data_IF_219660228627
#
_entry.id   IF_219660228627
#
_cell.length_a   1.000
_cell.length_b   1.000
_cell.length_c   1.000
_cell.angle_alpha   90.00
_cell.angle_beta   90.00
_cell.angle_gamma   90.00
#
_symmetry.space_group_name_H-M   'P 1'
#
loop_
_entity.id
_entity.type
_entity.pdbx_description
1 polymer ?
#
# COMPACT_ATOMS: atom_id res chain seq x y z
N UNK A 1 13.95 -8.90 3.58
CA UNK A 1 13.65 -7.56 3.17
C UNK A 1 13.66 -6.77 1.54
N UNK A 2 12.85 -5.96 1.55
CA UNK A 2 12.68 -5.24 -0.01
C UNK A 2 12.78 -3.35 0.21
N UNK A 3 13.68 -2.98 -0.51
CA UNK A 3 14.08 -1.49 -0.03
C UNK A 3 14.66 -1.02 -1.19
N UNK A 4 15.16 0.25 -1.15
CA UNK A 4 15.73 1.20 -2.03
C UNK A 4 17.06 1.24 -1.90
N UNK A 5 17.78 1.71 -2.87
CA UNK A 5 19.45 1.95 -2.71
C UNK A 5 19.52 2.65 -1.37
N UNK A 6 19.38 3.74 -0.98
CA UNK A 6 19.76 4.15 0.18
C UNK A 6 19.94 3.15 1.99
N UNK A 7 18.11 2.65 1.74
CA UNK A 7 18.36 1.62 2.92
C UNK A 7 19.30 0.59 2.78
N UNK A 8 19.14 0.33 2.16
CA UNK A 8 20.28 -1.12 1.56
C UNK A 8 21.96 -0.43 2.25
N UNK A 9 22.35 0.92 2.03
CA UNK A 9 23.48 1.08 2.30
C UNK A 9 23.55 1.56 3.94
N UNK A 10 22.20 1.86 4.07
CA UNK A 10 22.11 2.18 5.72
C UNK A 10 21.76 0.82 6.43
N UNK A 11 21.22 -0.03 6.28
CA UNK A 11 21.50 -1.42 6.64
C UNK A 11 23.03 -1.74 6.88
N UNK A 12 23.53 -1.81 5.57
CA UNK A 12 25.17 -2.40 5.83
C UNK A 12 26.01 -1.30 6.65
N UNK A 13 25.43 -0.20 7.11
CA UNK A 13 26.77 0.73 7.52
C UNK A 13 26.36 0.15 8.62
N UNK A 14 25.33 0.23 9.22
CA UNK A 14 25.03 -0.44 10.37
C UNK A 14 24.79 -1.80 11.14
N UNK A 15 25.31 -2.58 10.03
CA UNK A 15 25.93 -3.82 10.38
C UNK A 15 24.72 -5.18 10.66
N UNK A 16 23.69 -4.48 10.25
CA UNK A 16 22.33 -5.28 10.72
C UNK A 16 21.45 -6.12 9.28
N UNK A 17 22.33 -6.22 8.31
CA UNK A 17 22.03 -7.22 7.36
C UNK A 17 21.66 -8.49 8.05
N UNK A 18 22.46 -9.25 8.84
CA UNK A 18 21.64 -10.24 9.26
C UNK A 18 20.93 -10.72 9.99
N UNK A 19 19.70 -9.54 10.30
CA UNK A 19 18.33 -9.98 10.67
C UNK A 19 17.72 -10.31 9.46
N UNK A 20 17.86 -10.48 8.40
CA UNK A 20 17.09 -10.58 7.03
C UNK A 20 17.59 -11.73 6.26
N UNK A 21 16.92 -12.56 6.06
CA UNK A 21 17.20 -13.90 5.31
C UNK A 21 18.04 -13.13 3.94
N UNK A 22 16.88 -11.98 3.34
CA UNK A 22 17.73 -11.58 1.86
C UNK A 22 17.66 -9.71 2.70
N UNK A 23 18.07 -9.23 1.15
CA UNK A 23 17.53 -7.72 1.19
C UNK A 23 18.47 -7.39 -0.24
N UNK A 24 16.96 -6.87 -1.08
CA UNK A 24 16.45 -6.87 -2.35
C UNK A 24 16.61 -5.38 -2.30
N UNK A 25 17.21 -4.31 -3.41
CA UNK A 25 17.06 -3.30 -4.67
C UNK A 25 16.29 -3.48 -5.52
N UNK A 26 14.73 -3.56 -4.97
CA UNK A 26 13.26 -3.31 -5.48
C UNK A 26 12.93 -1.76 -6.12
N UNK A 27 12.61 -0.87 -5.08
CA UNK A 27 12.32 0.04 -4.73
C UNK A 27 13.25 1.50 -5.71
N UNK A 28 12.76 1.78 -6.85
CA UNK A 28 13.36 3.00 -7.60
C UNK A 28 13.66 4.11 -6.82
N UNK A 29 14.69 4.50 -6.51
CA UNK A 29 14.98 5.68 -6.09
C UNK A 29 14.01 7.25 -6.41
N UNK A 30 13.44 6.84 -7.78
CA UNK A 30 12.83 7.99 -8.04
C UNK A 30 11.39 7.52 -7.66
N UNK A 31 11.04 6.52 -7.38
CA UNK A 31 10.18 6.08 -7.04
C UNK A 31 9.31 5.92 -8.37
N UNK A 32 9.74 5.64 -9.49
CA UNK A 32 9.37 5.61 -10.84
C UNK A 32 8.35 6.99 -11.35
N UNK A 33 8.83 8.17 -10.30
CA UNK A 33 7.99 8.98 -11.01
C UNK A 33 7.02 9.35 -10.02
N UNK A 34 6.73 8.84 -9.18
CA UNK A 34 5.56 9.44 -8.27
C UNK A 34 5.99 10.18 -6.96
N UNK A 35 5.23 11.46 -6.67
CA UNK A 35 5.87 12.58 -6.36
C UNK A 35 6.37 11.72 -4.43
N UNK A 36 7.47 11.42 -3.85
CA UNK A 36 7.57 11.15 -2.77
C UNK A 36 7.18 11.30 -1.59
N UNK A 37 6.77 13.24 -1.53
CA UNK A 37 6.35 13.80 -0.49
C UNK A 37 4.73 13.71 -0.66
N UNK A 38 4.33 13.58 -1.66
CA UNK A 38 2.54 13.26 -1.45
C UNK A 38 2.43 11.68 -1.46
N UNK A 39 3.30 10.79 -1.12
CA UNK A 39 2.97 9.14 -1.40
C UNK A 39 4.62 8.89 -0.57
N UNK A 40 4.45 9.55 0.64
CA UNK A 40 5.91 9.13 1.47
C UNK A 40 6.06 7.55 1.75
N UNK A 41 4.61 6.77 1.65
CA UNK A 41 4.32 5.22 1.92
C UNK A 41 4.48 4.50 0.18
N UNK A 42 4.53 5.43 -0.41
CA UNK A 42 4.02 5.01 -1.89
C UNK A 42 5.08 3.57 -1.92
N UNK A 43 6.69 3.57 -1.38
CA UNK A 43 7.88 2.59 -1.66
C UNK A 43 7.01 1.28 -1.20
N UNK A 44 6.07 1.39 -0.24
CA UNK A 44 5.44 -0.26 0.24
C UNK A 44 4.76 -0.70 -0.61
N UNK A 45 3.55 -0.04 -1.60
CA UNK A 45 2.97 -0.68 -2.44
C UNK A 45 4.02 -1.21 -3.79
N UNK A 46 5.53 -0.47 -4.02
CA UNK A 46 5.98 -0.91 -5.37
C UNK A 46 6.48 -1.97 -4.30
N UNK A 47 7.16 -2.23 -3.39
CA UNK A 47 7.90 -3.31 -2.89
C UNK A 47 6.58 -4.45 -3.05
N UNK A 48 5.41 -4.83 -2.35
CA UNK A 48 4.16 -5.22 -2.42
C UNK A 48 3.87 -6.05 -3.73
N UNK A 49 4.02 -4.89 -4.61
CA UNK A 49 3.87 -5.46 -6.03
C UNK A 49 5.02 -6.71 -6.73
N UNK A 50 6.30 -6.40 -5.88
CA UNK A 50 7.22 -7.02 -6.53
C UNK A 50 7.80 -8.43 -5.78
N UNK A 51 7.32 -8.48 -4.50
CA UNK A 51 6.88 -9.63 -3.48
C UNK A 51 5.83 -10.69 -3.73
N UNK A 52 5.86 -12.37 -4.15
CA UNK A 52 5.26 -12.95 -4.43
C UNK A 52 3.82 -13.32 -3.64
N UNK A 53 2.77 -13.47 -4.07
CA UNK A 53 1.89 -14.12 -2.81
C UNK A 53 1.70 -15.71 -2.52
N UNK A 54 1.38 -15.99 -1.57
CA UNK A 54 0.93 -15.40 -0.26
C UNK A 54 2.38 -14.52 0.27
N UNK A 55 1.54 -13.37 0.82
CA UNK A 55 2.76 -12.48 1.68
C UNK A 55 2.19 -11.51 2.67
N UNK A 56 3.01 -11.06 3.74
CA UNK A 56 2.78 -10.17 4.26
C UNK A 56 3.37 -9.14 4.39
N UNK A 57 2.85 -7.72 4.48
CA UNK A 57 3.98 -6.60 4.57
C UNK A 57 3.16 -5.75 6.31
N UNK A 58 4.44 -5.71 6.35
CA UNK A 58 4.34 -4.94 7.79
C UNK A 58 4.87 -3.65 7.89
N UNK A 59 4.32 -2.63 8.83
CA UNK A 59 5.13 -1.22 8.98
C UNK A 59 6.05 -1.87 10.17
N UNK A 60 6.96 -0.86 10.13
CA UNK A 60 8.49 -1.26 11.38
C UNK A 60 8.12 -0.62 12.56
N UNK A 61 7.02 0.29 12.46
CA UNK A 61 6.53 0.40 13.87
C UNK A 61 5.48 -0.54 14.70
N UNK A 62 5.06 -1.58 13.79
CA UNK A 62 3.77 -2.61 14.06
C UNK A 62 4.28 -3.64 14.84
N UNK A 63 4.01 -4.43 16.15
CA UNK A 63 4.79 -5.01 16.99
C UNK A 63 3.53 -6.12 16.86
N UNK A 64 3.73 -7.39 15.99
CA UNK A 64 3.45 -8.57 16.56
C UNK A 64 3.92 -9.57 17.50
N UNK A 65 2.53 -9.42 18.36
CA UNK A 65 2.51 -10.27 19.71
C UNK A 65 2.14 -11.96 19.75
N UNK A 66 1.44 -12.23 18.70
CA UNK A 66 0.81 -13.79 18.36
C UNK A 66 0.75 -13.77 16.92
N UNK A 67 1.15 -15.18 16.43
CA UNK A 67 1.18 -15.32 15.00
C UNK A 67 -0.52 -15.14 14.47
N UNK A 68 -0.43 -14.30 13.04
CA UNK A 68 -1.24 -14.10 12.53
C UNK A 68 -2.12 -15.13 11.84
N UNK A 69 -3.50 -15.40 12.00
CA UNK A 69 -4.09 -16.26 11.60
C UNK A 69 -4.53 -16.46 9.85
N UNK A 70 -3.16 -16.81 9.26
CA UNK A 70 -2.75 -16.86 8.01
C UNK A 70 -3.98 -17.85 7.25
N UNK A 71 -5.23 -16.83 7.07
CA UNK A 71 -6.29 -17.56 6.27
C UNK A 71 -6.08 -17.19 4.44
N UNK A 72 -6.87 -17.87 3.99
CA UNK A 72 -7.68 -17.56 2.39
C UNK A 72 -8.80 -16.47 2.19
N UNK A 73 -8.46 -15.07 2.91
CA UNK A 73 -8.30 -14.26 2.57
C UNK A 73 -7.50 -12.99 3.57
N UNK A 74 -8.10 -11.24 2.83
CA UNK A 74 -7.33 -10.81 3.19
C UNK A 74 -7.36 -10.25 4.73
N UNK A 75 -5.82 -9.86 5.36
CA UNK A 75 -6.16 -9.70 6.71
C UNK A 75 -5.16 -8.35 6.77
N UNK A 76 -5.98 -7.25 7.34
CA UNK A 76 -5.56 -5.84 7.60
C UNK A 76 -5.66 -5.35 9.09
N UNK A 77 -4.84 -4.59 9.63
CA UNK A 77 -4.80 -4.71 11.38
C UNK A 77 -5.92 -4.39 11.83
N UNK A 78 -6.46 -3.36 11.15
CA UNK A 78 -8.06 -3.29 11.33
C UNK A 78 -8.84 -1.89 10.74
N UNK A 79 -10.12 -1.98 10.35
CA UNK A 79 -10.85 -1.33 9.96
C UNK A 79 -10.80 0.01 10.39
N UNK A 80 -10.78 0.95 9.53
CA UNK A 80 -10.96 2.71 9.96
C UNK A 80 -12.33 3.35 9.76
N UNK A 81 -13.11 4.13 10.56
CA UNK A 81 -13.92 4.60 10.01
C UNK A 81 -13.57 6.04 8.97
N UNK A 82 -15.00 5.87 8.35
CA UNK A 82 -14.76 7.56 7.02
C UNK A 82 -14.77 8.16 7.39
N UNK A 83 -13.75 9.25 8.49
CA UNK A 83 -13.63 10.81 8.68
C UNK A 83 -13.28 11.47 7.29
N UNK A 84 -13.96 12.35 7.62
CA UNK A 84 -14.15 12.92 5.70
C UNK A 84 -12.73 14.12 6.00
N UNK A 85 -12.02 14.36 7.34
CA UNK A 85 -10.55 14.70 6.88
C UNK A 85 -9.78 13.94 6.92
N UNK A 86 -9.59 12.52 6.69
CA UNK A 86 -8.95 11.62 6.42
C UNK A 86 -8.99 10.89 5.14
N UNK A 87 -10.38 10.75 4.75
CA UNK A 87 -10.97 9.69 4.17
C UNK A 87 -12.11 10.97 3.23
N UNK A 88 -11.57 11.88 2.35
CA UNK A 88 -12.49 12.61 1.48
C UNK A 88 -13.01 12.21 0.91
N UNK A 89 -14.00 12.53 -0.03
CA UNK A 89 -14.95 12.11 -1.33
C UNK A 89 -13.72 12.53 -2.88
N UNK A 90 -13.67 11.28 -3.46
CA UNK A 90 -13.41 11.33 -4.34
C UNK A 90 -13.35 12.05 -5.12
N UNK A 91 -14.37 13.56 -5.40
CA UNK A 91 -14.42 14.41 -6.56
C UNK A 91 -13.27 15.67 -5.51
N UNK A 92 -12.60 15.69 -4.63
CA UNK A 92 -11.65 16.46 -3.73
C UNK A 92 -10.02 15.87 -4.70
N UNK A 93 -9.82 14.74 -4.96
CA UNK A 93 -8.74 14.68 -5.79
C UNK A 93 -8.30 15.01 -6.94
N UNK A 94 -7.17 15.43 -7.61
CA UNK A 94 -6.92 15.96 -8.44
C UNK A 94 -5.99 15.23 -9.04
N UNK A 95 -6.63 14.27 -9.96
CA UNK A 95 -5.77 13.17 -11.08
C UNK A 95 -5.74 13.83 -12.44
N UNK A 96 -4.60 13.37 -12.98
CA UNK A 96 -4.19 13.36 -14.58
C UNK A 96 -5.29 12.29 -14.90
N UNK A 97 -6.35 12.12 -15.72
CA UNK A 97 -7.03 10.96 -16.45
C UNK A 97 -7.52 10.24 -15.63
N UNK A 98 -8.92 8.96 -15.99
CA UNK A 98 -9.22 8.37 -15.46
C UNK A 98 -8.82 7.13 -14.75
N UNK A 99 -8.05 7.29 -13.69
CA UNK A 99 -7.57 6.11 -13.46
C UNK A 99 -8.78 4.89 -12.26
N UNK A 100 -9.82 5.84 -12.03
CA UNK A 100 -10.35 5.02 -10.93
C UNK A 100 -11.02 4.47 -11.68
N UNK A 101 -11.75 2.96 -11.16
CA UNK A 101 -12.46 1.93 -11.92
C UNK A 101 -13.72 2.51 -11.43
N UNK A 102 -14.60 1.85 -12.76
CA UNK A 102 -15.96 2.25 -12.26
C UNK A 102 -16.53 1.40 -11.42
N UNK A 103 -17.57 1.70 -10.74
CA UNK A 103 -18.27 0.80 -10.08
C UNK A 103 -17.85 0.55 -8.75
N UNK A 104 -16.72 1.60 -7.96
CA UNK A 104 -16.11 1.16 -7.15
C UNK A 104 -17.41 2.14 -5.79
N UNK A 105 -17.52 1.38 -4.74
CA UNK A 105 -18.46 1.35 -3.72
C UNK A 105 -17.72 1.98 -2.87
N UNK A 106 -17.73 3.71 -2.50
CA UNK A 106 -17.50 4.13 -2.03
C UNK A 106 -17.69 4.67 -0.23
N UNK A 107 -18.79 3.32 -0.08
CA UNK A 107 -19.16 3.25 1.18
C UNK A 107 -18.57 2.40 1.98
N UNK A 108 -17.53 1.25 0.87
CA UNK A 108 -17.15 0.70 2.06
C UNK A 108 -15.71 0.84 3.16
N UNK A 109 -15.64 0.87 4.16
CA UNK A 109 -14.65 0.93 5.16
C UNK A 109 -12.96 1.00 4.49
N UNK A 110 -12.17 1.99 5.03
CA UNK A 110 -10.90 1.77 5.18
C UNK A 110 -10.15 0.46 6.09
N UNK A 111 -9.09 0.30 5.47
CA UNK A 111 -8.25 -1.02 6.23
C UNK A 111 -7.28 -0.59 6.71
N UNK A 112 -7.10 -0.34 8.03
CA UNK A 112 -5.52 0.20 8.16
C UNK A 112 -4.24 -1.46 7.80
N UNK A 113 -3.44 -0.52 6.90
CA UNK A 113 -2.21 -1.65 6.49
C UNK A 113 -0.81 -1.58 7.20
N UNK A 114 -1.23 -1.38 8.57
CA UNK A 114 0.13 -1.35 9.23
C UNK A 114 0.42 -3.16 9.53
N UNK A 115 -0.76 -3.72 9.34
CA UNK A 115 -0.23 -5.07 8.47
C UNK A 115 -1.17 -5.45 7.64
N UNK A 116 -0.67 -6.37 6.92
CA UNK A 116 -1.48 -6.50 5.75
C UNK A 116 -0.91 -7.82 5.06
N UNK A 117 -1.65 -8.81 5.32
CA UNK A 117 -1.55 -9.76 4.70
C UNK A 117 -2.51 -9.95 3.24
N UNK A 118 -1.83 -10.48 2.32
CA UNK A 118 -2.27 -11.14 1.09
C UNK A 118 -2.25 -12.00 0.50
N UNK A 119 -3.63 -13.27 0.21
CA UNK A 119 -3.07 -14.85 -0.20
C UNK A 119 -2.91 -14.70 -1.36
N UNK A 120 -3.85 -14.08 -2.48
CA UNK A 120 -3.95 -13.62 -3.67
C UNK A 120 -2.74 -12.98 -4.45
N UNK A 121 -1.92 -13.76 -5.69
CA UNK A 121 -1.38 -12.94 -6.31
C UNK A 121 -2.22 -12.01 -7.13
N UNK A 122 -3.04 -12.90 -7.94
CA UNK A 122 -3.79 -12.02 -9.14
C UNK A 122 -4.36 -10.53 -8.18
N UNK A 123 -5.15 -10.88 -7.34
CA UNK A 123 -5.64 -9.62 -6.51
C UNK A 123 -4.76 -8.87 -6.01
N UNK A 124 -3.52 -9.09 -5.63
CA UNK A 124 -2.63 -8.14 -5.45
C UNK A 124 -1.62 -7.37 -6.38
N UNK A 125 -1.51 -8.35 -7.35
CA UNK A 125 -1.19 -7.09 -8.64
C UNK A 125 -1.77 -6.24 -9.08
N UNK A 126 -3.50 -6.86 -9.17
CA UNK A 126 -4.85 -6.08 -9.30
C UNK A 126 -4.42 -4.87 -8.33
N UNK A 127 -4.50 -4.56 -7.25
CA UNK A 127 -4.82 -3.70 -5.91
C UNK A 127 -3.31 -2.79 -6.11
N UNK A 128 -2.09 -3.82 -5.88
CA UNK A 128 -0.97 -2.91 -6.39
C UNK A 128 -0.74 -1.90 -7.54
N UNK A 129 -1.23 -2.62 -8.79
CA UNK A 129 -1.30 -1.71 -9.88
C UNK A 129 -1.94 -0.70 -9.69
N UNK A 130 -3.68 -0.64 -9.75
CA UNK A 130 -4.19 0.51 -9.60
C UNK A 130 -3.83 1.40 -8.53
N UNK A 131 -3.49 0.94 -7.53
CA UNK A 131 -2.62 1.99 -6.24
C UNK A 131 -1.93 2.59 -6.91
N UNK A 132 -0.20 1.80 -7.68
CA UNK A 132 0.75 2.46 -8.52
C UNK A 132 -0.06 3.80 -9.41
N UNK A 133 -1.00 3.59 -10.04
CA UNK A 133 -1.46 4.27 -11.13
C UNK A 133 -2.56 5.60 -10.74
N UNK A 134 -2.77 5.51 -9.52
CA UNK A 134 -3.69 6.51 -8.82
C UNK A 134 -2.39 7.69 -8.52
N UNK A 135 -1.22 7.08 -7.84
CA UNK A 135 -0.46 7.54 -7.53
C UNK A 135 0.60 8.10 -8.47
N UNK A 136 0.74 8.24 -9.79
CA UNK A 136 1.11 8.66 -10.72
C UNK A 136 0.11 9.22 -11.33
N UNK A 137 -0.99 9.37 -11.10
CA UNK A 137 -1.67 10.10 -11.77
C UNK A 137 -1.76 11.64 -10.72
N UNK A 138 -1.72 11.92 -10.13
CA UNK A 138 -1.83 12.40 -9.03
C UNK A 138 -1.19 14.02 -9.18
N UNK A 139 -2.31 15.47 -9.13
CA UNK A 139 -1.55 16.13 -9.40
C UNK A 139 -1.01 16.98 -8.29
N UNK A 140 0.03 17.31 -7.93
CA UNK A 140 0.50 17.97 -6.92
C UNK A 140 -0.25 19.32 -6.31
N UNK A 141 -0.49 19.30 -5.10
CA UNK A 141 -1.42 20.75 -4.57
C UNK A 141 -2.17 20.33 -3.35
N UNK A 142 -2.71 19.13 -3.47
CA UNK A 142 -3.63 18.24 -2.42
C UNK A 142 -3.01 17.49 -0.95
N UNK A 143 -3.46 17.84 -0.09
CA UNK A 143 -3.36 17.32 1.33
C UNK A 143 -2.49 15.93 0.75
N UNK A 144 -1.21 15.57 1.42
CA UNK A 144 -0.48 14.47 1.20
C UNK A 144 -0.97 13.23 1.89
N UNK A 145 -1.66 13.75 2.96
CA UNK A 145 -2.20 12.60 4.25
C UNK A 145 -3.52 11.56 3.16
N UNK A 146 -4.17 12.52 3.10
CA UNK A 146 -5.49 11.94 1.89
C UNK A 146 -5.21 10.89 0.85
N UNK A 147 -4.47 11.61 -0.11
CA UNK A 147 -3.59 11.08 -1.06
C UNK A 147 -3.13 9.76 -0.63
N UNK A 148 -2.03 9.69 0.26
CA UNK A 148 -1.56 8.57 0.72
C UNK A 148 -2.45 7.13 1.19
N UNK A 149 -3.14 7.75 2.34
CA UNK A 149 -4.37 6.88 2.27
C UNK A 149 -5.63 6.57 2.00
N UNK A 150 -5.68 6.92 0.88
CA UNK A 150 -6.49 6.81 -0.63
C UNK A 150 -5.83 5.42 -1.35
N UNK A 151 -4.51 5.78 -1.77
CA UNK A 151 -4.08 4.83 -2.40
C UNK A 151 -3.86 3.19 -1.92
N UNK A 152 -3.17 3.68 -0.58
CA UNK A 152 -3.11 2.23 0.32
C UNK A 152 -4.45 1.79 1.35
N UNK A 153 -5.33 2.47 1.43
CA UNK A 153 -5.96 1.79 2.82
C UNK A 153 -7.43 1.85 2.33
N UNK A 154 -7.79 2.88 1.10
CA UNK A 154 -9.10 3.05 0.60
C UNK A 154 -9.39 1.89 -0.53
N UNK A 155 -8.56 2.11 -1.61
CA UNK A 155 -8.53 1.12 -2.99
C UNK A 155 -8.53 -0.30 -2.44
N UNK A 156 -7.65 -0.77 -1.79
CA UNK A 156 -7.88 -2.11 -1.05
C UNK A 156 -8.79 -2.97 -0.64
N UNK A 157 -9.78 -2.04 0.19
CA UNK A 157 -11.09 -3.22 0.46
C UNK A 157 -12.47 -2.59 -0.61
N UNK A 158 -12.36 -1.71 -1.24
CA UNK A 158 -13.37 -1.26 -2.13
C UNK A 158 -13.05 -1.98 -3.73
N UNK A 159 -11.22 -2.74 -3.82
CA UNK A 159 -11.58 -3.61 -5.29
C UNK A 159 -11.66 -4.67 -4.58
N UNK A 160 -11.24 -4.99 -3.53
CA UNK A 160 -11.36 -6.56 -2.64
C UNK A 160 -13.25 -6.74 -2.93
N UNK A 161 -13.77 -5.72 -2.48
CA UNK A 161 -15.29 -5.83 -2.62
C UNK A 161 -15.53 -5.94 -4.04
N UNK A 162 -15.47 -5.39 -5.16
CA UNK A 162 -15.41 -5.73 -6.53
C UNK A 162 -15.15 -6.98 -6.80
N UNK A 163 -13.95 -7.69 -6.38
CA UNK A 163 -13.40 -8.73 -6.51
C UNK A 163 -14.28 -10.19 -5.92
N UNK A 164 -15.51 -9.96 -4.94
CA UNK A 164 -16.12 -10.85 -4.27
C UNK A 164 -14.79 -11.71 -3.55
N UNK A 165 -13.34 -10.65 -2.85
CA UNK A 165 -12.68 -11.23 -1.85
C UNK A 165 -12.88 -10.74 -0.64
N UNK A 166 -12.68 -11.76 0.20
CA UNK A 166 -12.95 -11.56 1.88
C UNK A 166 -12.10 -11.25 2.30
N UNK A 167 -12.01 -10.16 3.31
CA UNK A 167 -11.11 -9.01 4.45
C UNK A 167 -12.10 -9.80 5.90
#
# INVERSE_FOLDING_TARGET
>A
MLTDSAGAELFSALGINDIWNDIKVVIPDDLDGIDPVMFWAGGKLIALQQFPAPCAMIDTDFIVWEDPPFEDKIIAAHEEELMPSVYPDVSSFRLKGKVLDEGLDYTTLPLNTAFLYIPDEDFKQYYTSRSIAFMKSAVYGGDYLTYMVFAEQRLLPMLAKRCGIGY
#
